data_IF_558103024576
#
_entry.id   IF_558103024576
#
_cell.length_a   1.000
_cell.length_b   1.000
_cell.length_c   1.000
_cell.angle_alpha   90.00
_cell.angle_beta   90.00
_cell.angle_gamma   90.00
#
_symmetry.space_group_name_H-M   'P 1'
#
loop_
_entity.id
_entity.type
_entity.pdbx_description
1 polymer ?
#
# COMPACT_ATOMS: atom_id res chain seq x y z
N UNK A 1 -9.66 5.82 -4.77
CA UNK A 1 -8.80 4.91 -4.56
C UNK A 1 -8.87 3.38 -5.52
N UNK A 2 -10.50 3.43 -5.74
CA UNK A 2 -9.85 2.81 -7.10
C UNK A 2 -9.16 3.00 -8.36
N UNK A 3 -9.84 4.17 -8.74
CA UNK A 3 -9.73 4.66 -10.31
C UNK A 3 -7.71 4.82 -10.03
N UNK A 4 -7.17 5.02 -9.11
CA UNK A 4 -5.76 5.00 -8.80
C UNK A 4 -5.22 3.90 -9.07
N UNK A 5 -5.63 2.67 -8.46
CA UNK A 5 -5.20 1.44 -8.31
C UNK A 5 -5.26 0.82 -9.63
N UNK A 6 -6.32 1.12 -10.66
CA UNK A 6 -6.78 0.89 -11.85
C UNK A 6 -6.28 1.41 -12.65
N UNK A 7 -5.39 2.80 -12.87
CA UNK A 7 -4.91 3.32 -13.79
C UNK A 7 -3.08 2.63 -13.77
N UNK A 8 -3.03 2.34 -12.53
CA UNK A 8 -1.50 1.56 -12.05
C UNK A 8 -1.74 0.05 -13.11
N UNK A 9 -2.80 -0.69 -12.75
CA UNK A 9 -3.08 -1.80 -13.30
C UNK A 9 -2.79 -1.72 -15.05
N UNK A 10 -3.79 -0.98 -15.06
CA UNK A 10 -4.03 -0.61 -16.73
C UNK A 10 -2.57 0.02 -17.81
N UNK A 11 -1.27 1.29 -16.62
CA UNK A 11 -0.10 1.11 -17.09
C UNK A 11 0.95 -0.05 -16.98
N UNK A 12 0.74 -0.97 -16.19
CA UNK A 12 1.46 -2.20 -16.47
C UNK A 12 1.45 -2.91 -16.95
N UNK A 13 -0.09 -3.42 -17.51
CA UNK A 13 -0.49 -4.31 -18.32
C UNK A 13 -0.22 -3.56 -19.78
N UNK A 14 -0.34 -2.03 -20.34
CA UNK A 14 -0.21 -1.48 -21.26
C UNK A 14 1.59 -1.46 -21.26
N UNK A 15 2.34 -1.29 -20.30
CA UNK A 15 3.81 -1.15 -20.88
C UNK A 15 4.09 -3.32 -20.93
N UNK A 16 3.96 -3.87 -21.26
CA UNK A 16 4.24 -5.43 -21.13
C UNK A 16 4.18 -6.38 -20.11
N UNK A 17 3.68 -6.05 -19.13
CA UNK A 17 3.17 -7.07 -18.15
C UNK A 17 1.75 -8.69 -18.37
N UNK A 18 2.39 -9.43 -18.46
CA UNK A 18 1.11 -10.38 -18.44
C UNK A 18 0.71 -10.53 -17.50
N UNK A 19 0.92 -9.57 -16.25
CA UNK A 19 -0.15 -9.70 -15.02
C UNK A 19 0.65 -8.44 -14.50
N UNK A 20 -0.42 -7.46 -14.02
CA UNK A 20 -0.42 -6.61 -12.92
C UNK A 20 -1.53 -6.29 -11.79
N UNK A 21 -0.50 -5.87 -10.56
CA UNK A 21 -1.67 -5.91 -9.23
C UNK A 21 -1.31 -4.77 -8.76
N UNK A 22 -2.30 -4.05 -8.53
CA UNK A 22 -1.85 -2.75 -7.46
C UNK A 22 -2.76 -3.04 -6.08
N UNK A 23 -2.92 -2.92 -4.95
CA UNK A 23 -3.27 -3.42 -4.00
C UNK A 23 -3.22 -2.26 -2.79
N UNK A 24 -4.06 -1.65 -2.56
CA UNK A 24 -4.05 -0.61 -1.36
C UNK A 24 -4.28 -1.36 0.20
N UNK A 25 -3.77 -0.87 1.36
CA UNK A 25 -3.96 -0.81 2.66
C UNK A 25 -4.25 -0.22 3.15
N UNK A 26 -5.39 -0.09 4.39
CA UNK A 26 -5.28 1.13 5.33
C UNK A 26 -5.78 0.17 6.72
N UNK A 27 -4.70 0.19 7.70
CA UNK A 27 -5.18 -0.34 8.90
C UNK A 27 -5.23 0.96 10.06
N UNK A 28 -6.15 0.99 11.06
CA UNK A 28 -6.49 1.73 12.33
C UNK A 28 -6.05 1.43 13.48
N UNK A 29 -5.52 1.91 14.28
CA UNK A 29 -5.11 1.53 15.59
C UNK A 29 -5.51 2.58 16.67
N UNK A 30 -5.79 1.97 18.06
CA UNK A 30 -6.04 2.48 19.46
C UNK A 30 -5.16 1.64 20.11
N UNK A 31 -4.26 2.70 21.03
CA UNK A 31 -3.53 1.71 22.07
C UNK A 31 -3.41 2.30 23.16
N UNK A 32 -3.09 1.71 24.44
CA UNK A 32 -3.15 2.21 25.56
C UNK A 32 -1.92 1.40 26.33
N UNK A 33 -0.61 2.10 26.81
CA UNK A 33 0.23 1.25 27.10
C UNK A 33 -0.33 1.58 28.56
N UNK A 34 -0.30 0.98 29.87
CA UNK A 34 -0.40 0.95 31.48
C UNK A 34 0.99 0.71 32.10
N UNK A 35 1.95 1.39 32.63
CA UNK A 35 3.07 0.75 33.53
C UNK A 35 2.68 1.09 34.94
N UNK A 36 2.48 0.11 36.18
CA UNK A 36 2.60 0.74 37.85
C UNK A 36 1.00 0.97 37.88
N UNK A 37 0.00 0.36 36.73
CA UNK A 37 -1.26 1.26 37.42
C UNK A 37 -1.92 2.71 36.79
N UNK A 38 -0.28 3.08 35.89
CA UNK A 38 -0.87 4.64 35.24
C UNK A 38 -0.48 4.22 34.06
N UNK A 39 -1.80 5.11 33.46
CA UNK A 39 -1.71 5.05 31.67
C UNK A 39 -0.25 5.81 31.54
N UNK A 40 0.21 5.39 30.51
CA UNK A 40 1.79 6.14 30.06
C UNK A 40 1.51 6.56 28.84
N UNK A 41 0.88 5.77 27.51
CA UNK A 41 1.00 6.35 26.66
C UNK A 41 -0.81 6.04 25.99
N UNK A 42 -1.23 7.02 25.66
CA UNK A 42 -2.39 6.91 24.99
C UNK A 42 -2.25 7.11 23.07
N UNK A 43 -2.59 6.32 22.34
CA UNK A 43 -1.86 6.78 20.90
C UNK A 43 -2.95 5.86 20.02
N UNK A 44 -2.70 6.81 18.94
CA UNK A 44 -4.22 6.17 17.91
C UNK A 44 -2.92 6.37 16.57
N UNK A 45 -3.72 5.58 15.80
CA UNK A 45 -2.47 5.73 14.25
C UNK A 45 -3.09 5.18 12.96
N UNK A 46 -2.97 5.86 11.71
CA UNK A 46 -3.23 5.15 10.69
C UNK A 46 -2.05 4.93 9.96
N UNK A 47 -2.06 3.24 9.34
CA UNK A 47 -1.19 2.97 8.31
C UNK A 47 -1.80 2.53 7.27
N UNK A 48 -1.17 3.22 5.79
CA UNK A 48 -1.79 2.76 4.68
C UNK A 48 -0.41 2.77 3.73
N UNK A 49 -0.39 2.16 3.10
CA UNK A 49 0.13 2.15 1.41
C UNK A 49 -0.51 1.23 -0.12
N UNK A 50 0.35 1.29 -0.46
CA UNK A 50 -0.14 0.69 -2.38
C UNK A 50 1.04 -0.47 -2.04
N UNK A 51 0.84 -1.29 -2.44
CA UNK A 51 1.85 -2.78 -3.38
C UNK A 51 1.51 -2.62 -4.47
N UNK A 52 2.64 -2.57 -5.42
CA UNK A 52 2.20 -2.97 -6.62
C UNK A 52 3.23 -4.60 -7.08
N UNK A 53 2.64 -5.26 -8.01
CA UNK A 53 3.10 -6.60 -8.55
C UNK A 53 2.72 -7.01 -9.89
N UNK A 54 4.13 -6.86 -10.43
CA UNK A 54 4.33 -7.65 -12.16
C UNK A 54 4.59 -8.58 -12.41
N UNK A 55 4.39 -9.24 -13.59
CA UNK A 55 5.37 -10.16 -14.16
C UNK A 55 5.12 -9.96 -15.21
N UNK A 56 6.75 -9.92 -15.94
CA UNK A 56 7.08 -9.25 -17.45
C UNK A 56 8.51 -10.94 -18.00
N UNK A 57 7.69 -11.54 -19.13
CA UNK A 57 8.36 -12.41 -19.79
C UNK A 57 8.37 -13.38 -18.13
N UNK A 58 7.61 -14.03 -17.84
CA UNK A 58 7.71 -15.00 -16.19
C UNK A 58 8.93 -14.12 -15.50
N UNK A 59 9.08 -13.31 -15.39
CA UNK A 59 9.67 -12.48 -14.08
C UNK A 59 9.41 -11.76 -12.94
N UNK A 60 9.60 -11.89 -11.82
CA UNK A 60 8.67 -11.21 -11.17
C UNK A 60 9.07 -10.22 -10.58
N UNK A 61 7.89 -9.03 -10.43
CA UNK A 61 8.65 -7.53 -9.88
C UNK A 61 7.67 -6.96 -8.60
N UNK A 62 8.06 -6.19 -7.16
CA UNK A 62 7.28 -5.87 -6.74
C UNK A 62 7.63 -4.43 -6.36
N UNK A 63 6.82 -3.05 -6.17
CA UNK A 63 7.34 -2.28 -5.59
C UNK A 63 6.71 -1.60 -4.75
N UNK A 64 6.72 -0.59 -3.57
CA UNK A 64 5.33 -0.56 -2.50
C UNK A 64 5.85 1.05 -2.02
N UNK A 65 4.77 1.48 -1.72
CA UNK A 65 4.98 3.13 -1.05
C UNK A 65 4.22 3.24 0.16
N UNK A 66 4.09 3.76 0.86
CA UNK A 66 3.11 4.40 2.22
C UNK A 66 2.82 5.80 1.82
N UNK A 67 2.73 6.52 0.22
CA UNK A 67 1.51 7.89 -0.34
C UNK A 67 1.00 6.81 -1.71
N UNK A 68 -0.39 6.87 -1.30
CA UNK A 68 -1.41 6.73 -2.35
C UNK A 68 -1.80 7.74 -3.42
N UNK A 69 -0.35 8.38 -3.71
CA UNK A 69 -1.02 9.27 -4.52
C UNK A 69 -0.49 8.88 -6.52
N UNK A 70 -1.22 9.44 -7.38
CA UNK A 70 -0.20 9.44 -8.25
C UNK A 70 0.71 9.61 -8.85
N UNK A 71 1.88 10.29 -8.28
CA UNK A 71 3.04 10.72 -8.46
C UNK A 71 4.19 9.38 -8.21
N UNK A 72 3.38 8.95 -6.86
CA UNK A 72 3.84 8.18 -5.76
C UNK A 72 3.90 6.81 -6.24
N UNK A 73 2.94 6.60 -7.33
CA UNK A 73 2.64 4.79 -7.85
C UNK A 73 3.21 4.92 -9.39
N UNK A 74 3.77 6.16 -9.88
CA UNK A 74 3.68 5.91 -11.10
C UNK A 74 5.41 5.62 -11.45
#
# INVERSE_FOLDING_TARGET
MRDLLESVVQKGVGAGASFCEARFFEGRSSGISIENGVARTLGSGIRQGVGIRVIVGGRWGFASTNLATKRSVE
#
